data_IF_158085020552
#
_entry.id   IF_158085020552
#
_cell.length_a   1.000
_cell.length_b   1.000
_cell.length_c   1.000
_cell.angle_alpha   90.00
_cell.angle_beta   90.00
_cell.angle_gamma   90.00
#
_symmetry.space_group_name_H-M   'P 1'
#
loop_
_entity.id
_entity.type
_entity.pdbx_description
1 polymer ?
#
# COMPACT_ATOMS: atom_id res chain seq x y z
N UNK A 1 7.52 23.22 6.43
CA UNK A 1 8.44 22.30 6.68
C UNK A 1 7.93 20.92 5.95
N UNK A 2 8.73 20.21 5.02
CA UNK A 2 8.90 19.33 4.07
C UNK A 2 9.06 18.15 4.43
N UNK A 3 9.66 17.64 6.06
CA UNK A 3 9.73 16.76 6.69
C UNK A 3 8.92 15.90 6.69
N UNK A 4 9.15 14.32 7.02
CA UNK A 4 7.89 13.61 6.94
C UNK A 4 7.54 13.15 8.11
N UNK A 5 6.62 13.50 8.63
CA UNK A 5 6.21 13.55 10.14
C UNK A 5 5.37 11.66 9.86
N UNK A 6 4.36 11.58 8.82
CA UNK A 6 3.54 10.37 9.35
C UNK A 6 3.18 9.76 8.01
N UNK A 7 3.53 8.32 7.56
CA UNK A 7 3.20 7.30 6.31
C UNK A 7 2.00 6.36 7.31
N UNK A 8 0.94 6.68 7.02
CA UNK A 8 -0.58 6.07 6.94
C UNK A 8 -0.81 4.84 5.52
N UNK A 9 -0.86 3.76 5.71
CA UNK A 9 -1.51 2.93 4.76
C UNK A 9 -3.05 2.39 5.11
N UNK A 10 -3.49 2.11 4.27
CA UNK A 10 -5.21 1.06 4.01
C UNK A 10 -5.33 0.62 2.90
N UNK A 11 -6.05 -0.79 2.94
CA UNK A 11 -6.79 -1.53 2.13
C UNK A 11 -7.90 -1.05 1.48
N UNK A 12 -7.84 -0.56 0.45
CA UNK A 12 -9.13 -0.16 -1.01
C UNK A 12 -9.06 -1.31 -1.79
N UNK A 13 -10.16 -0.46 -2.55
CA UNK A 13 -10.80 -1.32 -3.75
C UNK A 13 -10.41 -0.63 -5.03
N UNK A 14 -9.86 -1.20 -5.87
CA UNK A 14 -9.47 -0.71 -7.45
C UNK A 14 -10.59 -0.92 -8.32
N UNK A 15 -10.58 -0.37 -9.40
CA UNK A 15 -11.88 -0.27 -10.61
C UNK A 15 -12.43 -1.58 -10.71
N UNK A 16 -11.90 -2.50 -10.40
CA UNK A 16 -11.58 -4.07 -10.60
C UNK A 16 -12.36 -4.72 -9.45
N UNK A 17 -12.91 -4.03 -8.71
CA UNK A 17 -13.27 -4.70 -6.85
C UNK A 17 -12.07 -5.44 -6.13
N UNK A 18 -10.90 -5.57 -7.02
CA UNK A 18 -10.07 -6.21 -5.77
C UNK A 18 -9.61 -5.12 -5.17
N UNK A 19 -8.68 -5.79 -4.07
CA UNK A 19 -8.04 -4.82 -3.08
C UNK A 19 -6.90 -4.48 -3.42
N UNK A 20 -6.19 -2.91 -3.01
CA UNK A 20 -4.94 -2.25 -3.29
C UNK A 20 -4.40 -2.05 -2.02
N UNK A 21 -3.65 -1.17 -2.39
CA UNK A 21 -2.87 -0.59 -1.20
C UNK A 21 -2.94 1.41 -1.68
N UNK A 22 -3.61 1.74 -0.77
CA UNK A 22 -3.41 3.42 -0.32
C UNK A 22 -2.71 4.11 0.54
N UNK A 23 -1.98 5.10 0.18
CA UNK A 23 -1.01 5.72 0.93
C UNK A 23 -1.28 6.81 1.52
N UNK A 24 -1.24 7.79 3.10
CA UNK A 24 -1.31 9.23 3.29
C UNK A 24 0.51 9.46 3.53
N UNK A 25 0.86 10.29 3.09
CA UNK A 25 2.34 10.78 3.70
C UNK A 25 1.79 12.06 4.50
N UNK A 26 2.19 12.69 5.57
CA UNK A 26 2.26 13.72 6.41
C UNK A 26 3.36 14.41 6.67
N UNK A 27 3.70 15.48 6.34
CA UNK A 27 4.66 16.38 6.37
C UNK A 27 4.35 16.94 7.47
N UNK A 28 5.69 17.54 8.72
CA UNK A 28 5.28 18.22 9.81
C UNK A 28 4.83 19.31 9.53
N UNK A 29 4.88 20.09 8.17
CA UNK A 29 4.27 21.57 7.79
C UNK A 29 2.57 21.01 7.84
N UNK A 30 2.02 19.88 8.01
CA UNK A 30 0.71 19.44 7.80
C UNK A 30 0.26 19.07 6.36
N UNK A 31 1.06 19.80 5.49
CA UNK A 31 0.58 18.96 3.92
C UNK A 31 0.39 17.51 3.82
N UNK A 32 -0.14 16.88 3.18
CA UNK A 32 -0.76 15.55 3.08
C UNK A 32 -0.80 15.01 1.76
N UNK A 33 -0.28 14.48 1.32
CA UNK A 33 -0.05 13.66 -0.07
C UNK A 33 -0.52 12.33 -0.04
N UNK A 34 -1.55 12.00 -1.01
CA UNK A 34 -2.33 10.71 -0.40
C UNK A 34 -2.52 9.91 -2.61
N UNK A 35 -1.68 8.39 -2.33
CA UNK A 35 -1.43 7.66 -3.59
C UNK A 35 -2.46 6.27 -3.20
N UNK A 36 -3.02 6.38 -4.39
CA UNK A 36 -3.23 4.45 -4.71
C UNK A 36 -2.15 3.48 -5.45
N UNK A 37 -2.14 2.37 -5.39
CA UNK A 37 -1.46 1.94 -6.29
C UNK A 37 -2.49 0.94 -7.00
N UNK A 38 -1.95 1.22 -8.72
CA UNK A 38 -2.57 0.37 -9.33
C UNK A 38 -2.35 -1.21 -9.50
N UNK A 39 -3.20 -2.17 -9.81
CA UNK A 39 -2.67 -2.99 -9.90
C UNK A 39 -3.21 -3.30 -11.71
N UNK A 40 -1.61 -4.28 -12.08
CA UNK A 40 -1.91 -4.46 -13.76
C UNK A 40 -2.21 -5.53 -13.60
N UNK A 41 -3.35 -5.81 -15.12
CA UNK A 41 -3.61 -7.63 -15.44
C UNK A 41 -2.28 -8.25 -16.02
N UNK A 42 -0.70 -7.21 -16.25
CA UNK A 42 0.09 -8.00 -16.57
C UNK A 42 0.99 -8.70 -15.34
N UNK A 43 1.88 -9.78 -16.20
CA UNK A 43 2.44 -10.20 -14.87
C UNK A 43 3.82 -10.82 -15.46
N UNK A 44 4.14 -10.10 -16.20
CA UNK A 44 5.49 -10.19 -16.96
C UNK A 44 6.92 -10.43 -15.50
N UNK A 45 7.12 -11.61 -16.18
CA UNK A 45 8.50 -12.50 -15.02
C UNK A 45 9.64 -11.45 -14.59
N UNK A 46 10.00 -10.53 -15.26
CA UNK A 46 10.87 -9.32 -15.23
C UNK A 46 10.15 -8.13 -14.51
N UNK A 47 9.00 -8.04 -14.45
CA UNK A 47 8.36 -6.87 -13.45
C UNK A 47 8.36 -6.89 -12.14
N UNK A 48 8.72 -5.61 -11.09
CA UNK A 48 8.34 -5.82 -9.71
C UNK A 48 7.04 -6.32 -9.15
N UNK A 49 6.77 -7.49 -8.56
CA UNK A 49 6.01 -8.30 -7.86
C UNK A 49 5.44 -7.86 -6.59
N UNK A 50 3.66 -7.82 -7.07
CA UNK A 50 2.95 -6.65 -5.96
C UNK A 50 2.72 -7.99 -5.14
N UNK A 51 2.69 -7.53 -3.91
CA UNK A 51 2.59 -8.82 -2.56
C UNK A 51 1.16 -8.52 -2.16
N UNK A 52 0.09 -10.13 -2.58
CA UNK A 52 -0.49 -10.38 -2.14
C UNK A 52 -0.71 -11.60 -0.99
N UNK A 53 -2.26 -11.19 -0.06
CA UNK A 53 -2.38 -12.23 0.96
C UNK A 53 -2.99 -13.77 -0.13
N UNK A 54 -2.25 -14.10 -0.61
CA UNK A 54 -2.30 -15.44 -1.45
C UNK A 54 -2.61 -17.26 -0.38
N UNK A 55 -2.41 -16.77 0.61
CA UNK A 55 -2.23 -17.72 1.77
C UNK A 55 -3.67 -17.57 2.56
N UNK A 56 -4.84 -16.98 1.92
CA UNK A 56 -5.90 -16.61 1.98
C UNK A 56 -6.83 -16.41 1.51
N UNK A 57 -7.44 -17.46 1.38
CA UNK A 57 -8.70 -17.74 0.12
C UNK A 57 -9.80 -17.01 0.37
N UNK A 58 -10.47 -17.18 2.08
CA UNK A 58 -11.51 -16.23 2.07
C UNK A 58 -11.45 -15.20 2.01
N UNK A 59 -10.94 -14.01 1.93
CA UNK A 59 -10.65 -12.49 1.73
C UNK A 59 -10.39 -12.69 0.04
N UNK A 60 -11.71 -12.46 -0.74
CA UNK A 60 -10.94 -11.18 -1.81
C UNK A 60 -10.61 -12.67 -2.64
N UNK A 61 -10.50 -14.09 -2.59
CA UNK A 61 -10.25 -14.56 -3.50
C UNK A 61 -8.62 -14.87 -3.45
N UNK A 62 -8.03 -14.77 -2.21
CA UNK A 62 -6.78 -14.40 -1.96
C UNK A 62 -6.02 -13.23 -2.60
N UNK A 63 -6.68 -12.02 -3.20
CA UNK A 63 -5.83 -11.08 -3.47
C UNK A 63 -6.34 -10.05 -2.35
N UNK A 64 -6.31 -10.05 -1.54
CA UNK A 64 -5.97 -9.47 -0.16
C UNK A 64 -4.30 -8.66 0.02
N UNK A 65 -3.98 -7.37 -0.02
CA UNK A 65 -3.27 -6.96 0.20
C UNK A 65 -2.78 -6.51 2.11
N UNK A 66 -3.31 -6.97 2.89
CA UNK A 66 -3.37 -6.56 4.60
C UNK A 66 -1.96 -6.57 4.70
N UNK A 67 -0.90 -7.65 4.06
CA UNK A 67 0.53 -8.05 4.26
C UNK A 67 1.26 -6.62 3.71
N UNK A 68 0.73 -6.56 2.68
CA UNK A 68 1.59 -4.96 2.00
C UNK A 68 1.16 -3.58 2.97
N UNK A 69 0.10 -3.59 3.12
CA UNK A 69 -0.60 -2.22 4.38
C UNK A 69 0.18 -2.77 5.99
N UNK A 70 0.43 -3.84 5.98
CA UNK A 70 1.45 -3.99 7.31
C UNK A 70 2.48 -3.83 7.24
N UNK A 71 3.53 -3.67 5.76
CA UNK A 71 4.62 -3.67 5.77
C UNK A 71 5.08 -2.20 5.85
N UNK A 72 4.05 -1.58 5.15
CA UNK A 72 4.17 0.03 4.83
C UNK A 72 4.03 0.40 6.68
N UNK A 73 3.00 0.33 7.13
CA UNK A 73 3.04 0.92 8.27
C UNK A 73 3.79 0.71 9.38
N UNK A 74 4.31 -0.85 9.42
CA UNK A 74 5.43 -0.84 10.51
C UNK A 74 6.99 -1.32 9.93
N UNK A 75 7.29 -1.19 8.64
CA UNK A 75 8.80 -1.47 8.47
C UNK A 75 8.66 -0.23 7.96
N UNK A 76 8.13 0.08 6.15
CA UNK A 76 8.44 1.47 5.45
C UNK A 76 8.18 2.90 6.35
N UNK A 77 7.07 2.95 7.17
CA UNK A 77 6.98 4.31 8.19
C UNK A 77 7.71 4.98 8.42
N UNK A 78 8.09 3.84 9.69
CA UNK A 78 9.58 3.66 10.71
C UNK A 78 10.61 4.47 10.06
N UNK A 79 11.73 3.70 8.76
CA UNK A 79 12.35 4.65 7.94
C UNK A 79 12.26 4.89 7.75
N UNK A 80 11.16 6.29 7.10
CA UNK A 80 11.05 7.69 6.28
C UNK A 80 10.98 8.32 7.60
N UNK A 81 9.82 8.20 8.54
CA UNK A 81 10.38 9.25 10.04
C UNK A 81 11.21 9.87 10.08
N UNK A 82 11.33 11.25 9.80
CA UNK A 82 12.78 12.12 9.69
C UNK A 82 12.64 13.63 8.97
#
# INVERSE_FOLDING_TARGET
>A
MTTICCVKSREILDSRGNPTVEVDVILTGGVMGRAAVPSGASTGKREALELRDSDKPSRYLGRGVQTAVKNVNELIAHRLEG
#
